data_IF_851190977997
#
_entry.id   IF_851190977997
#
_cell.length_a   1.000
_cell.length_b   1.000
_cell.length_c   1.000
_cell.angle_alpha   90.00
_cell.angle_beta   90.00
_cell.angle_gamma   90.00
#
_symmetry.space_group_name_H-M   'P 1'
#
loop_
_entity.id
_entity.type
_entity.pdbx_description
1 polymer ?
#
# COMPACT_ATOMS: atom_id res chain seq x y z
N UNK A 1 -22.79 -15.75 -5.11
CA UNK A 1 -21.18 -15.22 -4.01
C UNK A 1 -20.28 -14.53 -5.35
N UNK A 2 -20.03 -13.60 -5.38
CA UNK A 2 -19.29 -13.50 -6.29
C UNK A 2 -17.98 -13.42 -5.51
N UNK A 3 -17.11 -14.57 -6.00
CA UNK A 3 -15.72 -14.64 -5.81
C UNK A 3 -14.57 -13.73 -5.82
N UNK A 4 -14.28 -12.67 -5.06
CA UNK A 4 -13.26 -12.19 -4.65
C UNK A 4 -11.98 -12.57 -5.56
N UNK A 5 -11.88 -11.24 -6.85
CA UNK A 5 -11.07 -11.24 -7.71
C UNK A 5 -9.50 -11.90 -7.10
N UNK A 6 -8.51 -12.84 -8.27
CA UNK A 6 -7.70 -12.74 -7.68
C UNK A 6 -6.38 -12.06 -7.24
N UNK A 7 -5.00 -12.41 -6.42
CA UNK A 7 -4.04 -11.70 -6.54
C UNK A 7 -3.37 -11.02 -7.70
N UNK A 8 -3.42 -11.13 -9.13
CA UNK A 8 -2.99 -10.32 -10.05
C UNK A 8 -3.95 -9.77 -10.82
N UNK A 9 -5.74 -10.20 -10.65
CA UNK A 9 -6.71 -9.05 -11.19
C UNK A 9 -6.55 -8.39 -10.19
N UNK A 10 -6.44 -8.15 -8.76
CA UNK A 10 -6.45 -6.75 -7.74
C UNK A 10 -5.42 -5.90 -8.05
N UNK A 11 -3.89 -6.29 -8.47
CA UNK A 11 -2.90 -6.13 -8.94
C UNK A 11 -3.13 -5.19 -9.94
N UNK A 12 -3.62 -5.36 -11.47
CA UNK A 12 -3.99 -4.75 -12.37
C UNK A 12 -4.84 -3.61 -12.24
N UNK A 13 -5.89 -4.02 -11.22
CA UNK A 13 -7.16 -2.89 -11.25
C UNK A 13 -5.62 -1.56 -10.24
N UNK A 14 -5.10 -2.00 -9.36
CA UNK A 14 -4.43 -1.48 -8.37
C UNK A 14 -3.51 -0.48 -9.68
N UNK A 15 -2.92 -0.71 -10.29
CA UNK A 15 -1.84 0.15 -11.96
C UNK A 15 -2.97 0.62 -12.80
N UNK A 16 -4.48 -0.14 -12.96
CA UNK A 16 -5.26 1.14 -13.45
C UNK A 16 -5.51 2.20 -12.84
N UNK A 17 -6.31 1.63 -11.66
CA UNK A 17 -6.89 2.79 -10.71
C UNK A 17 -5.38 4.17 -10.02
N UNK A 18 -4.19 3.76 -10.46
CA UNK A 18 -3.73 4.29 -9.43
C UNK A 18 -2.59 4.91 -10.70
N UNK A 19 -2.11 4.68 -11.65
CA UNK A 19 -1.24 4.97 -13.06
C UNK A 19 -0.16 3.68 -12.54
N UNK A 20 0.63 4.02 -13.73
CA UNK A 20 1.65 2.75 -14.20
C UNK A 20 3.19 3.32 -13.61
N UNK A 21 3.61 3.45 -12.28
CA UNK A 21 4.47 3.69 -11.15
C UNK A 21 4.40 3.23 -9.64
N UNK A 22 5.28 3.26 -9.39
CA UNK A 22 6.12 2.13 -8.69
C UNK A 22 5.81 3.44 -7.11
N UNK A 23 4.85 3.01 -6.32
CA UNK A 23 4.33 3.95 -4.97
C UNK A 23 4.84 4.38 -4.71
N UNK A 24 6.93 3.70 -4.42
CA UNK A 24 7.75 4.01 -3.72
C UNK A 24 8.79 5.00 -4.10
N UNK A 25 9.27 4.19 -5.18
CA UNK A 25 9.90 5.00 -6.18
C UNK A 25 9.68 5.69 -7.09
N UNK A 26 8.56 5.67 -7.45
CA UNK A 26 8.15 6.94 -8.79
C UNK A 26 8.58 5.95 -9.95
N UNK A 27 9.29 5.28 -10.59
CA UNK A 27 8.96 4.66 -11.17
C UNK A 27 8.12 4.53 -12.37
N UNK A 28 8.37 4.19 -13.35
CA UNK A 28 7.09 3.66 -14.04
C UNK A 28 7.05 2.51 -14.31
N UNK A 29 6.49 1.35 -14.47
CA UNK A 29 6.65 0.05 -14.98
C UNK A 29 6.64 -0.04 -16.43
N UNK A 30 7.27 -1.32 -16.37
CA UNK A 30 7.85 -1.94 -17.64
C UNK A 30 8.22 -3.12 -17.87
N UNK A 31 9.11 -3.81 -18.78
CA UNK A 31 9.55 -5.11 -18.86
C UNK A 31 10.50 -5.57 -17.87
N UNK A 32 11.21 -4.08 -17.20
CA UNK A 32 12.81 -4.20 -15.89
C UNK A 32 12.33 -4.14 -15.00
N UNK A 33 10.84 -2.93 -14.85
CA UNK A 33 10.21 -2.44 -13.11
C UNK A 33 9.07 -2.86 -13.10
N UNK A 34 9.10 -4.25 -13.06
CA UNK A 34 7.45 -5.20 -12.73
C UNK A 34 6.87 -4.75 -11.77
N UNK A 35 5.33 -4.51 -11.89
CA UNK A 35 4.85 -3.79 -10.66
C UNK A 35 4.24 -5.58 -9.65
N UNK A 36 3.98 -5.44 -8.40
CA UNK A 36 3.98 -6.48 -7.69
C UNK A 36 3.16 -5.55 -6.65
N UNK A 37 1.86 -6.57 -5.75
CA UNK A 37 1.38 -6.23 -4.92
C UNK A 37 1.99 -6.06 -3.43
N UNK A 38 1.92 -4.81 -3.43
CA UNK A 38 2.30 -4.30 -1.67
C UNK A 38 1.10 -4.04 -0.88
N UNK A 39 1.19 -4.08 0.62
CA UNK A 39 0.24 -4.04 1.48
C UNK A 39 0.52 -2.96 2.39
N UNK A 40 -0.42 -1.61 1.86
CA UNK A 40 0.30 -0.47 3.08
C UNK A 40 0.09 -0.75 4.44
N UNK A 41 -0.83 -1.93 4.82
CA UNK A 41 -0.65 -2.43 6.31
C UNK A 41 -0.20 -3.64 5.58
N UNK A 42 1.23 -4.13 6.28
CA UNK A 42 1.94 -5.28 5.92
C UNK A 42 0.92 -6.36 6.86
N UNK A 43 0.72 -7.44 6.07
CA UNK A 43 0.45 -8.65 6.59
C UNK A 43 0.55 -9.54 7.67
N UNK A 44 1.51 -9.35 8.48
CA UNK A 44 2.68 -9.47 9.66
C UNK A 44 1.39 -8.75 10.85
N UNK A 45 1.47 -7.45 10.22
CA UNK A 45 0.72 -6.62 11.07
C UNK A 45 -0.97 -7.09 11.04
N UNK A 46 -1.54 -7.93 10.20
CA UNK A 46 -3.10 -8.24 10.07
C UNK A 46 -3.39 -7.76 9.19
N UNK A 47 -2.41 -7.15 8.09
CA UNK A 47 -3.12 -6.18 7.24
C UNK A 47 -3.97 -7.62 5.99
N UNK A 48 -5.09 -7.14 5.61
CA UNK A 48 -5.93 -8.04 4.81
C UNK A 48 -5.13 -7.58 3.39
N UNK A 49 -5.90 -9.05 2.67
CA UNK A 49 -5.60 -9.20 1.04
C UNK A 49 -6.86 -8.19 0.23
N UNK A 50 -6.81 -6.75 0.61
CA UNK A 50 -8.11 -6.40 0.43
C UNK A 50 -7.67 -5.10 -0.64
N UNK A 51 -8.48 -4.73 -1.66
CA UNK A 51 -7.62 -3.74 -2.99
C UNK A 51 -8.06 -2.61 -2.04
N UNK A 52 -8.32 -1.92 -1.04
CA UNK A 52 -8.33 -1.03 -0.12
C UNK A 52 -6.64 -0.94 0.46
N UNK A 53 -6.58 -2.24 1.07
CA UNK A 53 -5.32 -2.24 1.51
C UNK A 53 -3.78 -2.31 0.94
N UNK A 54 -4.36 -2.24 -1.23
CA UNK A 54 -3.33 -3.30 -1.60
C UNK A 54 -2.75 -2.43 -3.13
N UNK A 55 -1.25 -1.54 -3.59
CA UNK A 55 -1.03 -0.98 -4.32
C UNK A 55 0.13 -1.33 -5.04
N UNK A 56 0.43 -0.83 -6.08
CA UNK A 56 1.71 -0.75 -6.79
C UNK A 56 2.85 -0.89 -6.45
N UNK A 57 3.52 -1.43 -6.33
CA UNK A 57 5.27 -1.26 -6.20
C UNK A 57 6.25 -2.29 -6.85
N UNK A 58 7.00 -1.80 -7.07
CA UNK A 58 7.91 -2.82 -7.95
C UNK A 58 8.96 -3.58 -7.21
N UNK A 59 9.53 -4.76 -7.59
CA UNK A 59 9.75 -5.74 -7.06
C UNK A 59 11.05 -5.24 -5.26
N UNK A 60 11.62 -4.76 -6.01
CA UNK A 60 13.33 -3.97 -5.18
C UNK A 60 12.16 -3.17 -4.22
N UNK A 61 11.68 -2.07 -4.23
CA UNK A 61 11.04 -1.55 -3.15
C UNK A 61 9.81 -2.00 -2.53
N UNK A 62 9.45 -3.06 -2.80
CA UNK A 62 8.75 -3.89 -1.81
C UNK A 62 9.11 -4.56 -1.23
N UNK A 63 9.92 -5.24 -1.92
CA UNK A 63 10.99 -6.69 -0.98
C UNK A 63 11.79 -5.43 0.13
N UNK A 64 12.64 -4.70 -0.30
CA UNK A 64 13.31 -3.41 0.62
C UNK A 64 12.25 -3.00 1.97
N UNK A 65 11.40 -2.48 1.55
CA UNK A 65 10.44 -2.28 2.66
C UNK A 65 10.20 -3.07 3.62
N UNK A 66 9.77 -4.40 3.06
CA UNK A 66 9.68 -5.67 4.08
C UNK A 66 8.45 -5.74 5.02
N UNK A 67 8.74 -5.15 6.53
CA UNK A 67 7.31 -4.91 7.13
C UNK A 67 7.30 -3.75 7.82
N UNK A 68 7.99 -2.68 7.29
CA UNK A 68 7.88 -1.45 7.92
C UNK A 68 6.46 -0.88 7.71
N UNK A 69 6.76 0.10 8.41
CA UNK A 69 5.38 1.31 8.33
C UNK A 69 5.82 2.20 6.82
N UNK A 70 4.22 2.20 6.71
CA UNK A 70 4.22 2.82 4.87
C UNK A 70 4.97 3.89 5.55
N UNK A 71 4.61 5.06 6.22
CA UNK A 71 5.21 6.22 6.98
C UNK A 71 6.50 6.81 7.11
N UNK A 72 6.89 5.47 7.83
CA UNK A 72 8.04 5.45 7.79
C UNK A 72 9.18 5.25 6.61
N UNK A 73 8.50 4.16 5.76
CA UNK A 73 9.01 4.21 4.25
C UNK A 73 8.70 5.18 3.28
N UNK A 74 7.80 6.01 3.56
CA UNK A 74 7.94 7.37 2.38
C UNK A 74 9.06 7.98 2.96
N UNK A 75 9.33 8.56 4.28
CA UNK A 75 10.16 9.64 5.11
C UNK A 75 11.67 8.82 4.54
N UNK A 76 12.42 7.40 4.32
CA UNK A 76 13.18 7.04 4.02
C UNK A 76 13.18 6.99 1.92
N UNK A 77 12.06 6.54 1.24
CA UNK A 77 12.34 7.46 0.17
C UNK A 77 12.51 8.52 -0.04
N UNK A 78 12.06 9.26 0.70
CA UNK A 78 12.66 11.09 0.13
C UNK A 78 13.85 11.35 0.93
N UNK A 79 14.47 10.77 1.74
CA UNK A 79 15.67 10.58 2.20
C UNK A 79 16.94 10.13 1.10
N UNK A 80 16.29 8.82 0.52
CA UNK A 80 17.31 8.51 -0.50
C UNK A 80 16.65 9.44 -1.79
N UNK A 81 16.19 10.68 -2.07
CA UNK A 81 15.81 11.44 -2.92
C UNK A 81 15.17 10.69 -3.93
N UNK A 82 14.10 10.04 -3.64
CA UNK A 82 13.03 9.52 -4.34
C UNK A 82 11.86 10.26 -4.16
N UNK A 83 11.04 10.24 -5.15
CA UNK A 83 9.41 10.99 -5.13
C UNK A 83 8.56 10.11 -5.12
N UNK A 84 8.35 9.71 -3.90
CA UNK A 84 7.58 8.25 -3.24
C UNK A 84 5.72 8.89 -3.55
N UNK A 85 5.02 8.29 -3.75
CA UNK A 85 3.19 8.46 -4.17
C UNK A 85 2.83 8.48 -2.50
N UNK A 86 3.02 9.87 -1.41
CA UNK A 86 2.43 9.86 -0.25
C UNK A 86 1.13 10.21 -0.50
N UNK A 87 0.83 10.95 -1.52
CA UNK A 87 -1.01 10.97 -1.85
C UNK A 87 -2.04 9.64 -2.04
N UNK A 88 -1.43 8.72 -2.81
CA UNK A 88 -1.78 7.24 -2.97
C UNK A 88 -1.62 6.97 -2.03
N UNK A 89 -1.07 6.50 -1.14
CA UNK A 89 -0.48 5.49 0.46
C UNK A 89 -1.46 6.59 1.54
N UNK A 90 -1.99 7.76 1.09
CA UNK A 90 -2.88 8.92 2.26
C UNK A 90 -4.00 7.72 2.08
N UNK A 91 -4.43 8.12 0.84
CA UNK A 91 -6.12 7.23 -0.15
C UNK A 91 -5.97 5.87 0.45
N UNK A 92 -5.16 5.11 0.30
CA UNK A 92 -4.98 3.75 0.65
C UNK A 92 -5.84 3.72 1.62
N UNK A 93 -4.79 4.01 2.98
CA UNK A 93 -4.82 4.15 4.46
C UNK A 93 -6.64 4.30 4.90
N UNK A 94 -6.58 5.77 4.40
CA UNK A 94 -7.91 6.20 4.41
C UNK A 94 -9.29 5.38 3.99
N UNK A 95 -8.97 4.56 2.54
CA UNK A 95 -9.88 3.58 2.37
C UNK A 95 -10.26 2.20 2.66
N UNK A 96 -8.67 2.14 3.42
CA UNK A 96 -8.44 0.74 4.30
C UNK A 96 -9.15 1.00 5.67
N UNK A 97 -9.25 2.17 6.24
CA UNK A 97 -10.02 2.37 7.75
C UNK A 97 -11.49 2.37 7.71
N UNK A 98 -12.32 3.19 6.31
CA UNK A 98 -13.09 2.70 5.51
C UNK A 98 -13.43 1.50 5.58
N UNK A 99 -13.21 0.51 5.42
CA UNK A 99 -13.78 -0.61 4.71
C UNK A 99 -13.22 -2.10 6.35
N UNK A 100 -12.72 -1.73 6.91
CA UNK A 100 -11.97 -1.98 8.23
C UNK A 100 -13.42 -1.52 9.06
N UNK A 101 -14.13 -0.26 9.52
CA UNK A 101 -15.11 0.35 9.86
C UNK A 101 -16.40 -0.69 9.68
N UNK A 102 -16.56 -0.58 8.38
CA UNK A 102 -17.82 -1.17 7.66
C UNK A 102 -17.73 -2.62 7.56
N UNK A 103 -16.66 -3.44 7.48
CA UNK A 103 -16.75 -4.89 7.51
C UNK A 103 -16.37 -5.65 8.67
N UNK A 104 -15.73 -4.59 9.39
CA UNK A 104 -15.33 -4.94 11.04
C UNK A 104 -14.46 -6.31 10.41
N UNK A 105 -13.93 -7.25 11.58
CA UNK A 105 -13.22 -8.52 11.60
C UNK A 105 -11.51 -8.23 11.78
N UNK A 106 -10.89 -6.76 11.39
CA UNK A 106 -9.40 -6.63 11.17
C UNK A 106 -9.10 -6.22 12.92
N UNK A 107 -9.39 -7.07 13.70
CA UNK A 107 -8.67 -6.32 14.70
C UNK A 107 -7.67 -6.14 14.93
N UNK A 108 -6.60 -7.16 14.10
CA UNK A 108 -5.35 -7.11 14.47
C UNK A 108 -4.51 -6.14 13.53
N UNK A 109 -5.51 -5.29 12.34
CA UNK A 109 -4.59 -4.29 11.59
C UNK A 109 -5.17 -3.30 12.21
N UNK A 110 -6.07 -2.90 13.21
CA UNK A 110 -6.52 -1.87 13.44
C UNK A 110 -5.71 -0.89 13.90
N UNK A 111 -4.74 -1.71 15.13
CA UNK A 111 -3.83 -0.38 15.76
C UNK A 111 -2.69 -0.10 15.21
N UNK A 112 -2.51 -0.84 14.01
CA UNK A 112 -1.29 -0.31 12.93
C UNK A 112 -1.57 0.75 11.95
N UNK A 113 -3.44 0.42 11.47
CA UNK A 113 -3.69 1.52 10.64
C UNK A 113 -3.82 2.70 11.19
N UNK A 114 -4.25 2.74 12.41
CA UNK A 114 -4.77 4.13 13.11
C UNK A 114 -3.16 4.70 13.40
N UNK A 115 -2.18 4.23 14.11
CA UNK A 115 -0.58 4.60 14.06
C UNK A 115 -0.11 5.18 12.40
N UNK A 116 -0.83 4.53 11.66
CA UNK A 116 0.06 5.12 10.19
C UNK A 116 -0.58 6.59 9.80
N UNK A 117 -2.02 6.49 10.22
CA UNK A 117 -2.77 7.52 9.70
C UNK A 117 -2.94 8.56 11.07
N UNK A 118 -2.35 8.21 11.94
CA UNK A 118 -2.11 9.77 12.83
C UNK A 118 -0.55 10.22 12.28
N UNK A 119 0.30 9.22 12.29
CA UNK A 119 1.55 9.81 11.29
C UNK A 119 1.72 10.83 10.15
N UNK A 120 1.13 10.24 9.78
CA UNK A 120 0.56 11.03 7.60
C UNK A 120 -0.04 12.25 8.29
N UNK A 121 -1.08 12.53 9.07
CA UNK A 121 -1.74 13.72 9.94
C UNK A 121 -0.56 14.44 10.86
N UNK A 122 0.41 14.18 11.60
CA UNK A 122 1.48 14.90 11.74
C UNK A 122 2.86 15.82 11.08
N UNK A 123 3.10 14.78 9.98
CA UNK A 123 4.05 15.57 9.29
C UNK A 123 3.09 16.55 7.64
#
# INVERSE_FOLDING_TARGET
MSAQPDRAARLEAAVERDGPTCVWCGRTFDRWVRPTTEHVVPRVRGGPSWAENEVAACSRCNAERGHRGAVEWLEECRARGWSPDAERVARALESLAVAVAQRGGQRRARPHLDAQLRRLRAG
#
